data_IF_570019368159
#
_entry.id   IF_570019368159
#
_cell.length_a   1.000
_cell.length_b   1.000
_cell.length_c   1.000
_cell.angle_alpha   90.00
_cell.angle_beta   90.00
_cell.angle_gamma   90.00
#
_symmetry.space_group_name_H-M   'P 1'
#
loop_
_entity.id
_entity.type
_entity.pdbx_description
1 polymer ?
#
# COMPACT_ATOMS: atom_id res chain seq x y z
N UNK A 1 13.92 11.93 29.97
CA UNK A 1 13.01 11.72 28.60
C UNK A 1 13.58 10.88 28.22
N UNK A 2 12.23 9.72 28.02
CA UNK A 2 12.56 8.49 26.82
C UNK A 2 11.82 8.73 25.09
N UNK A 3 12.76 9.20 24.30
CA UNK A 3 13.03 8.68 22.85
C UNK A 3 11.57 8.17 22.75
N UNK A 4 10.60 8.52 22.51
CA UNK A 4 9.18 7.38 22.23
C UNK A 4 10.00 6.73 20.84
N UNK A 5 10.20 5.37 20.86
CA UNK A 5 11.04 4.57 20.02
C UNK A 5 10.14 4.96 18.16
N UNK A 6 10.51 6.11 17.17
CA UNK A 6 10.30 6.52 16.48
C UNK A 6 9.52 5.49 15.52
N UNK A 7 8.19 5.21 15.30
CA UNK A 7 7.91 3.87 14.74
C UNK A 7 7.98 3.98 13.22
N UNK A 8 9.21 3.12 12.94
CA UNK A 8 9.86 3.38 10.90
C UNK A 8 8.40 2.92 10.78
N UNK A 9 7.94 3.59 9.13
CA UNK A 9 7.32 2.99 8.90
C UNK A 9 7.79 2.33 7.30
N UNK A 10 7.04 1.05 6.52
CA UNK A 10 7.18 0.58 5.46
C UNK A 10 6.25 0.85 4.62
N UNK A 11 6.53 1.57 3.24
CA UNK A 11 5.18 1.90 2.48
C UNK A 11 5.08 1.40 0.70
N UNK A 12 4.10 1.07 0.72
CA UNK A 12 4.18 0.04 -0.72
C UNK A 12 2.75 0.58 -1.44
N UNK A 13 3.18 0.52 -3.03
CA UNK A 13 2.05 0.56 -3.99
C UNK A 13 1.36 -0.12 -4.79
N UNK A 14 -0.06 -0.47 -4.20
CA UNK A 14 -0.42 -1.47 -5.57
C UNK A 14 -1.02 -0.31 -6.91
N UNK A 15 -0.77 -0.47 -8.19
CA UNK A 15 -1.50 -0.19 -9.24
C UNK A 15 -1.93 -1.26 -9.23
N UNK A 16 -3.42 -0.90 -9.40
CA UNK A 16 -5.03 -1.45 -9.86
C UNK A 16 -4.31 -2.34 -11.37
N UNK A 17 -4.55 -3.93 -11.79
CA UNK A 17 -4.43 -4.67 -12.48
C UNK A 17 -5.80 -3.68 -13.43
N UNK A 18 -5.05 -3.79 -14.97
CA UNK A 18 -6.61 -2.92 -16.05
C UNK A 18 -6.24 -3.89 -17.42
N UNK A 19 -7.98 -4.19 -17.86
CA UNK A 19 -8.27 -4.61 -19.13
C UNK A 19 -7.30 -4.71 -20.20
N UNK A 20 -7.84 -5.41 -21.13
CA UNK A 20 -6.80 -5.09 -22.26
C UNK A 20 -7.39 -3.85 -23.45
N UNK A 21 -8.77 -3.39 -22.71
CA UNK A 21 -8.49 -1.51 -23.51
C UNK A 21 -8.19 -0.57 -22.09
N UNK A 22 -7.15 -0.79 -21.19
CA UNK A 22 -7.07 -0.47 -19.74
C UNK A 22 -7.59 1.23 -19.69
N UNK A 23 -9.13 0.65 -20.02
CA UNK A 23 -10.23 1.76 -19.30
C UNK A 23 -10.79 1.59 -18.22
N UNK A 24 -10.44 0.19 -17.62
CA UNK A 24 -11.29 0.01 -16.35
C UNK A 24 -10.17 -0.68 -15.26
N UNK A 25 -9.98 -0.12 -14.38
CA UNK A 25 -9.54 -1.11 -13.07
C UNK A 25 -10.00 -2.30 -13.02
N UNK A 26 -9.37 -3.50 -13.47
CA UNK A 26 -9.95 -4.86 -12.92
C UNK A 26 -9.96 -5.11 -11.31
N UNK A 27 -10.82 -5.73 -10.71
CA UNK A 27 -10.95 -5.87 -9.23
C UNK A 27 -9.83 -6.47 -8.31
N UNK A 28 -8.08 -5.59 -7.72
CA UNK A 28 -7.18 -6.11 -7.26
C UNK A 28 -7.20 -6.89 -5.91
N UNK A 29 -8.28 -7.71 -5.58
CA UNK A 29 -8.65 -8.40 -4.65
C UNK A 29 -8.27 -9.09 -4.26
N UNK A 30 -7.32 -10.15 -4.61
CA UNK A 30 -5.76 -11.06 -5.21
C UNK A 30 -4.90 -10.46 -4.10
N UNK A 31 -4.38 -9.10 -4.72
CA UNK A 31 -3.24 -8.80 -4.47
C UNK A 31 -3.72 -7.93 -2.92
N UNK A 32 -5.05 -7.42 -2.94
CA UNK A 32 -5.15 -6.64 -1.68
C UNK A 32 -5.09 -7.63 -0.17
N UNK A 33 -5.80 -8.85 -0.36
CA UNK A 33 -5.99 -9.96 0.23
C UNK A 33 -4.09 -10.56 0.42
N UNK A 34 -3.51 -10.41 -0.42
CA UNK A 34 -1.89 -10.55 0.35
C UNK A 34 -1.36 -9.81 1.33
N UNK A 35 -1.61 -8.70 0.57
CA UNK A 35 -1.10 -7.09 1.62
C UNK A 35 -1.38 -7.42 2.45
N UNK A 36 -2.81 -7.65 3.12
CA UNK A 36 -3.29 -8.13 4.20
C UNK A 36 -3.02 -9.12 5.02
N UNK A 37 -2.48 -9.91 4.15
CA UNK A 37 -1.60 -10.86 4.89
C UNK A 37 -0.01 -10.84 5.17
N UNK A 38 0.40 -10.47 4.68
CA UNK A 38 1.56 -9.58 4.88
C UNK A 38 1.95 -8.62 5.92
N UNK A 39 0.79 -7.95 6.78
CA UNK A 39 0.43 -7.13 7.42
C UNK A 39 0.31 -5.66 6.63
N UNK A 40 0.02 -5.54 5.74
CA UNK A 40 0.10 -4.38 5.58
C UNK A 40 -1.60 -3.41 5.48
N UNK A 41 -1.51 -1.95 6.07
CA UNK A 41 -2.85 -1.36 6.09
C UNK A 41 -3.15 -0.39 5.43
N UNK A 42 -4.19 -0.10 4.22
CA UNK A 42 -4.62 0.63 3.55
C UNK A 42 -4.47 1.82 4.08
N UNK A 43 -4.00 3.00 3.21
CA UNK A 43 -4.02 4.76 3.82
C UNK A 43 -4.24 5.10 2.65
N UNK A 44 -4.53 5.73 1.72
CA UNK A 44 -5.17 6.32 0.38
C UNK A 44 -4.49 5.65 -0.58
N UNK A 45 -5.35 6.64 -1.76
CA UNK A 45 -5.81 6.65 -3.32
C UNK A 45 -4.84 7.49 -3.93
N UNK A 46 -3.89 7.19 -5.28
CA UNK A 46 -3.28 8.37 -5.58
C UNK A 46 -3.68 8.17 -6.65
N UNK A 47 -5.04 9.96 -6.94
CA UNK A 47 -5.70 10.24 -8.33
C UNK A 47 -4.65 10.55 -9.48
N UNK A 48 -5.72 10.50 -10.34
CA UNK A 48 -5.31 11.60 -11.82
C UNK A 48 -5.87 12.93 -11.88
N UNK A 49 -5.20 14.20 -11.92
CA UNK A 49 -5.95 14.75 -12.26
C UNK A 49 -6.62 14.36 -14.01
N UNK A 50 -8.55 15.30 -14.11
CA UNK A 50 -9.11 13.89 -15.07
C UNK A 50 -9.69 12.91 -14.75
N UNK A 51 -9.59 12.36 -13.23
CA UNK A 51 -9.81 11.25 -12.73
C UNK A 51 -9.49 9.95 -12.99
N UNK A 52 -9.82 8.57 -12.07
CA UNK A 52 -9.58 7.70 -12.12
C UNK A 52 -8.22 7.02 -11.17
N UNK A 53 -7.98 6.39 -10.36
CA UNK A 53 -7.11 5.76 -9.53
C UNK A 53 -5.87 5.33 -10.30
N UNK A 54 -4.81 5.37 -9.40
CA UNK A 54 -3.37 5.25 -10.34
C UNK A 54 -2.99 3.84 -9.34
N UNK A 55 -2.39 4.20 -7.85
CA UNK A 55 -2.09 3.64 -7.02
C UNK A 55 -3.18 3.63 -5.69
N UNK A 56 -2.98 2.59 -5.34
CA UNK A 56 -3.74 2.23 -4.01
C UNK A 56 -2.40 2.13 -2.81
N UNK A 57 -2.03 3.26 -1.61
CA UNK A 57 -0.97 3.59 -1.23
C UNK A 57 -1.30 2.62 0.31
N UNK A 58 -0.26 1.52 0.45
CA UNK A 58 0.20 0.87 2.22
C UNK A 58 0.75 1.45 2.70
N UNK A 59 0.95 1.13 4.22
CA UNK A 59 1.97 1.40 5.11
C UNK A 59 1.67 -0.31 6.06
N UNK A 60 3.35 -0.09 6.63
CA UNK A 60 3.08 -1.01 7.66
C UNK A 60 3.81 -0.96 8.76
N UNK A 61 4.15 -1.36 9.76
CA UNK A 61 5.01 -1.35 10.82
C UNK A 61 6.31 -1.51 10.52
N UNK A 62 7.62 -1.07 9.88
CA UNK A 62 9.13 -1.33 9.87
C UNK A 62 9.79 -2.64 10.80
N UNK A 63 10.11 -3.47 10.43
CA UNK A 63 10.57 -4.81 11.46
C UNK A 63 11.49 -3.84 11.82
N UNK A 64 11.65 -3.65 13.08
CA UNK A 64 13.21 -3.23 14.00
C UNK A 64 14.16 -4.49 13.98
N UNK A 65 14.83 -4.54 13.18
CA UNK A 65 15.95 -5.43 12.47
C UNK A 65 17.01 -4.85 13.54
N UNK A 66 17.17 -4.88 14.70
CA UNK A 66 17.77 -4.29 16.22
C UNK A 66 18.70 -6.25 16.64
N UNK A 67 19.47 -6.53 16.11
CA UNK A 67 20.36 -7.80 16.65
C UNK A 67 20.77 -7.71 17.81
N UNK A 68 20.00 -8.78 19.00
CA UNK A 68 20.64 -8.66 20.01
C UNK A 68 21.90 -9.63 20.19
#
# INVERSE_FOLDING_TARGET
MSESEAIRWEYETLRPPRDESQKEAEDPKAELNQLGAEGWEFVETIDYEGGGTKYLVFKRPAQSDEPV
#
